data_IF_822657004827
#
_entry.id   IF_822657004827
#
_cell.length_a   1.000
_cell.length_b   1.000
_cell.length_c   1.000
_cell.angle_alpha   90.00
_cell.angle_beta   90.00
_cell.angle_gamma   90.00
#
_symmetry.space_group_name_H-M   'P 1'
#
loop_
_entity.id
_entity.type
_entity.pdbx_description
1 polymer ?
#
# COMPACT_ATOMS: atom_id res chain seq x y z
N UNK A 1 7.23 36.84 -10.39
CA UNK A 1 7.48 35.72 -9.24
C UNK A 1 6.83 33.90 -9.31
N UNK A 2 7.73 33.33 -9.80
CA UNK A 2 6.83 31.77 -10.53
C UNK A 2 7.01 31.09 -8.86
N UNK A 3 6.16 31.25 -8.22
CA UNK A 3 5.52 29.70 -7.51
C UNK A 3 5.60 28.78 -7.62
N UNK A 4 6.77 28.46 -7.84
CA UNK A 4 7.67 26.69 -7.54
C UNK A 4 6.79 25.67 -7.40
N UNK A 5 5.33 25.16 -7.69
CA UNK A 5 4.47 24.48 -7.05
C UNK A 5 5.32 23.35 -6.62
N UNK A 6 4.94 23.32 -4.77
CA UNK A 6 5.78 21.81 -3.88
C UNK A 6 5.17 20.67 -4.23
N UNK A 7 4.83 20.73 -5.26
CA UNK A 7 4.43 18.82 -5.84
C UNK A 7 5.28 18.61 -6.83
N UNK A 8 6.79 19.27 -6.99
CA UNK A 8 7.46 18.48 -7.39
C UNK A 8 8.87 17.88 -6.97
N UNK A 9 8.75 17.75 -5.61
CA UNK A 9 9.40 17.76 -4.68
C UNK A 9 9.98 15.92 -3.81
N UNK A 10 8.59 15.18 -4.58
CA UNK A 10 7.98 13.77 -4.16
C UNK A 10 9.25 13.18 -5.43
N UNK A 11 10.81 13.33 -5.30
CA UNK A 11 11.34 12.70 -5.77
C UNK A 11 10.70 10.73 -5.89
N UNK A 12 10.86 10.53 -7.20
CA UNK A 12 10.22 8.67 -6.83
C UNK A 12 11.11 7.91 -6.22
N UNK A 13 10.79 6.86 -5.44
CA UNK A 13 12.00 6.14 -4.71
C UNK A 13 13.07 5.62 -5.74
N UNK A 14 12.34 5.41 -6.85
CA UNK A 14 12.55 4.83 -7.62
C UNK A 14 14.13 5.73 -8.46
N UNK A 15 14.29 6.91 -8.45
CA UNK A 15 15.62 7.80 -8.16
C UNK A 15 16.66 8.03 -7.67
N UNK A 16 16.32 7.24 -6.39
CA UNK A 16 17.74 7.59 -5.04
C UNK A 16 18.25 6.31 -5.63
N UNK A 17 19.53 5.99 -5.84
CA UNK A 17 20.46 5.09 -6.30
C UNK A 17 19.99 3.84 -5.34
N UNK A 18 20.74 3.91 -4.13
CA UNK A 18 20.48 2.80 -3.59
C UNK A 18 19.48 2.33 -3.02
N UNK A 19 18.26 3.34 -2.62
CA UNK A 19 16.96 2.59 -2.54
C UNK A 19 16.06 2.17 -3.51
N UNK A 20 16.30 2.67 -4.10
CA UNK A 20 15.82 2.27 -5.81
C UNK A 20 15.29 1.10 -6.40
N UNK A 21 17.24 0.94 -6.16
CA UNK A 21 17.94 -0.26 -5.96
C UNK A 21 17.21 -1.39 -5.31
N UNK A 22 16.99 -1.22 -4.21
CA UNK A 22 16.30 -2.41 -3.27
C UNK A 22 15.20 -2.86 -3.47
N UNK A 23 14.39 -1.63 -3.65
CA UNK A 23 12.96 -1.61 -4.26
C UNK A 23 12.70 -2.72 -5.02
N UNK A 24 13.64 -1.77 -6.20
CA UNK A 24 13.76 -3.00 -7.41
C UNK A 24 14.23 -4.68 -6.96
N UNK A 25 14.57 -4.69 -6.30
CA UNK A 25 15.34 -5.79 -6.23
C UNK A 25 14.19 -6.49 -5.10
N UNK A 26 13.14 -6.15 -4.33
CA UNK A 26 12.11 -6.77 -3.70
C UNK A 26 11.11 -6.56 -5.04
N UNK A 27 11.26 -7.05 -6.28
CA UNK A 27 9.91 -6.80 -6.80
C UNK A 27 8.90 -6.05 -7.05
N UNK A 28 8.79 -4.78 -6.30
CA UNK A 28 8.41 -3.77 -6.48
C UNK A 28 7.58 -3.01 -7.71
N UNK A 29 6.19 -3.05 -8.04
CA UNK A 29 5.83 -2.35 -8.93
C UNK A 29 5.72 -0.81 -8.82
N UNK A 30 6.66 -0.40 -9.75
CA UNK A 30 6.53 1.41 -9.93
C UNK A 30 5.27 1.95 -10.77
N UNK A 31 4.46 3.16 -10.22
CA UNK A 31 3.99 3.36 -10.60
C UNK A 31 3.98 4.95 -10.87
N UNK A 32 3.73 5.78 -12.35
CA UNK A 32 3.95 6.98 -12.20
C UNK A 32 2.80 7.93 -11.67
N UNK A 33 2.56 8.71 -10.81
CA UNK A 33 1.24 9.42 -10.16
C UNK A 33 1.02 10.20 -11.16
N UNK A 34 -0.30 10.57 -11.31
CA UNK A 34 -0.71 11.54 -12.30
C UNK A 34 -0.87 11.79 -13.85
N UNK A 35 -0.62 10.10 -14.18
CA UNK A 35 -0.98 9.48 -15.75
C UNK A 35 -2.13 8.50 -15.28
N UNK A 36 -2.70 8.57 -16.41
CA UNK A 36 -3.95 7.72 -16.80
C UNK A 36 -3.57 6.43 -16.95
N UNK A 37 -2.80 6.17 -18.12
CA UNK A 37 -1.85 5.29 -18.76
C UNK A 37 -1.37 4.26 -17.76
N UNK A 38 0.01 5.05 -17.01
CA UNK A 38 0.13 4.38 -15.53
C UNK A 38 -0.45 3.80 -14.96
N UNK A 39 -1.81 4.04 -14.40
CA UNK A 39 -2.83 2.96 -14.06
C UNK A 39 -3.19 1.54 -14.77
N UNK A 40 -3.33 2.11 -15.82
CA UNK A 40 -3.54 0.47 -16.71
C UNK A 40 -1.87 -0.35 -17.40
N UNK A 41 -1.08 0.55 -17.10
CA UNK A 41 0.22 -0.32 -17.14
C UNK A 41 0.49 -1.16 -15.99
N UNK A 42 0.24 -0.42 -14.79
CA UNK A 42 0.04 -1.15 -13.46
C UNK A 42 -0.55 -2.53 -13.63
N UNK A 43 -2.25 -2.09 -13.96
CA UNK A 43 -3.12 -3.47 -13.77
C UNK A 43 -2.45 -4.48 -14.68
N UNK A 44 -2.05 -4.36 -16.04
CA UNK A 44 -1.60 -5.65 -16.83
C UNK A 44 -0.24 -6.22 -16.25
N UNK A 45 0.96 -5.33 -15.06
CA UNK A 45 1.80 -6.12 -15.00
C UNK A 45 1.07 -6.54 -13.23
N UNK A 46 0.12 -6.19 -13.13
CA UNK A 46 -0.45 -7.06 -11.75
C UNK A 46 -1.16 -8.17 -12.17
N UNK A 47 -1.61 -8.77 -13.32
CA UNK A 47 -2.34 -9.47 -14.41
C UNK A 47 -1.40 -10.73 -14.31
N UNK A 48 -0.23 -9.81 -15.25
CA UNK A 48 1.48 -10.78 -15.57
C UNK A 48 1.33 -11.82 -13.91
N UNK A 49 1.94 -10.92 -13.02
CA UNK A 49 2.33 -11.57 -11.45
C UNK A 49 0.77 -12.81 -11.43
N UNK A 50 -0.42 -12.40 -11.57
CA UNK A 50 -1.21 -13.16 -10.97
C UNK A 50 -1.09 -14.61 -11.76
N UNK A 51 -0.73 -14.65 -13.08
CA UNK A 51 -0.73 -15.52 -14.26
C UNK A 51 0.32 -16.62 -13.79
N UNK A 52 1.48 -16.08 -12.98
CA UNK A 52 2.51 -16.74 -12.54
C UNK A 52 2.26 -17.09 -11.05
N UNK A 53 1.41 -16.71 -10.57
CA UNK A 53 0.43 -17.50 -9.48
C UNK A 53 1.42 -16.44 -8.14
N UNK A 54 1.82 -15.63 -8.84
CA UNK A 54 2.60 -14.58 -7.82
C UNK A 54 1.67 -13.51 -6.97
N UNK A 55 1.71 -13.74 -5.32
CA UNK A 55 0.82 -12.62 -4.40
C UNK A 55 1.69 -11.36 -4.53
N UNK A 56 0.42 -10.21 -4.96
CA UNK A 56 0.95 -8.62 -5.02
C UNK A 56 0.34 -7.81 -4.00
N UNK A 57 1.49 -7.58 -3.05
CA UNK A 57 1.32 -6.57 -2.39
C UNK A 57 0.87 -5.54 -2.27
N UNK A 58 -0.36 -4.70 -1.96
CA UNK A 58 -1.17 -3.24 -2.53
C UNK A 58 -1.26 -2.58 -1.39
N UNK A 59 -0.78 -1.37 -0.98
CA UNK A 59 -1.26 -0.60 0.17
C UNK A 59 -1.82 0.74 -0.46
N UNK A 60 -3.24 0.47 -0.67
CA UNK A 60 -4.52 1.22 -1.39
C UNK A 60 -4.86 2.60 -0.37
N UNK A 61 -4.08 3.23 -0.02
CA UNK A 61 -4.13 4.68 1.10
C UNK A 61 -3.32 5.52 0.04
N UNK A 62 -2.20 4.52 -0.72
CA UNK A 62 -1.35 5.68 -1.87
C UNK A 62 -0.28 6.65 -1.01
N UNK A 63 -0.60 6.51 0.57
CA UNK A 63 0.20 7.75 1.39
C UNK A 63 0.51 6.82 2.64
N UNK A 64 1.62 7.65 3.09
CA UNK A 64 1.49 6.79 4.62
C UNK A 64 0.60 7.79 5.55
N UNK A 65 0.31 7.21 6.97
CA UNK A 65 -0.48 7.64 8.27
C UNK A 65 0.50 7.14 9.26
N UNK A 66 -0.09 8.07 10.52
CA UNK A 66 0.36 7.78 11.84
C UNK A 66 -0.10 6.38 12.06
N UNK A 67 -1.11 5.51 11.77
CA UNK A 67 -1.28 4.22 11.61
C UNK A 67 -2.32 3.88 12.95
N UNK A 68 -3.01 5.08 13.23
CA UNK A 68 -4.30 4.61 14.08
C UNK A 68 -5.82 4.88 13.45
N UNK A 69 -5.64 5.25 12.28
CA UNK A 69 -6.65 5.41 11.42
C UNK A 69 -6.12 5.16 9.87
N UNK A 70 -7.42 4.39 9.21
CA UNK A 70 -7.08 4.16 7.67
C UNK A 70 -7.53 5.27 6.93
N UNK A 71 -6.89 6.06 6.20
CA UNK A 71 -7.51 6.97 4.62
C UNK A 71 -8.25 5.97 3.96
N UNK A 72 -9.20 7.07 3.03
CA UNK A 72 -10.09 6.18 1.89
C UNK A 72 -9.26 5.39 1.26
N UNK A 73 -9.32 4.54 0.80
CA UNK A 73 -8.85 3.26 -0.08
C UNK A 73 -8.86 3.70 -1.77
N UNK A 74 -7.75 3.77 -2.61
CA UNK A 74 -8.04 4.35 -4.04
C UNK A 74 -9.02 3.07 -4.58
N UNK A 75 -10.35 2.70 -4.66
CA UNK A 75 -10.75 1.74 -5.55
C UNK A 75 -10.35 1.63 -6.64
N UNK A 76 -9.43 2.18 -7.54
CA UNK A 76 -8.82 1.80 -8.67
C UNK A 76 -8.06 1.29 -8.55
N UNK A 77 -7.47 1.10 -7.48
CA UNK A 77 -6.15 -0.25 -7.39
C UNK A 77 -7.12 -1.25 -7.20
N UNK A 78 -8.06 -1.92 -6.64
CA UNK A 78 -8.98 -3.02 -6.75
C UNK A 78 -8.92 -3.40 -8.22
N UNK A 79 -9.07 -2.64 -9.06
CA UNK A 79 -9.68 -3.18 -10.43
C UNK A 79 -8.73 -4.63 -11.04
N UNK A 80 -7.43 -4.72 -10.76
CA UNK A 80 -6.67 -5.67 -11.44
C UNK A 80 -7.02 -6.67 -10.82
N UNK A 81 -7.45 -7.66 -9.66
CA UNK A 81 -7.63 -8.34 -8.79
C UNK A 81 -9.35 -8.83 -9.71
N UNK A 82 -10.32 -7.83 -9.52
CA UNK A 82 -11.48 -8.07 -9.49
C UNK A 82 -11.64 -8.44 -11.19
N UNK A 83 -10.96 -7.90 -11.95
CA UNK A 83 -10.52 -8.90 -13.29
C UNK A 83 -10.19 -9.67 -13.57
N UNK A 84 -9.24 -9.90 -12.82
CA UNK A 84 -8.75 -11.45 -12.75
C UNK A 84 -9.55 -12.42 -12.48
N UNK A 85 -10.74 -12.10 -10.91
CA UNK A 85 -11.28 -13.06 -10.38
C UNK A 85 -10.25 -13.61 -9.46
N UNK A 86 -9.67 -12.62 -8.71
CA UNK A 86 -8.25 -13.22 -7.70
C UNK A 86 -8.80 -12.47 -6.45
N UNK A 87 -8.92 -13.59 -5.24
CA UNK A 87 -9.49 -13.64 -4.04
C UNK A 87 -8.18 -12.50 -3.58
N UNK A 88 -8.70 -11.27 -2.39
CA UNK A 88 -8.10 -10.61 -1.81
C UNK A 88 -7.66 -10.63 -0.29
N UNK A 89 -6.51 -10.52 0.08
CA UNK A 89 -6.72 -11.01 1.45
C UNK A 89 -6.59 -9.59 2.03
N UNK A 90 -7.03 -9.30 3.04
CA UNK A 90 -6.81 -7.89 3.86
C UNK A 90 -5.84 -8.09 5.03
N UNK A 91 -4.86 -7.50 5.24
CA UNK A 91 -3.59 -7.66 6.47
C UNK A 91 -3.75 -6.22 6.65
N UNK A 92 -3.81 -6.45 8.24
CA UNK A 92 -3.48 -4.67 9.20
C UNK A 92 -2.02 -5.44 9.89
N UNK A 93 -1.84 -4.05 9.80
CA UNK A 93 -0.38 -3.88 10.13
C UNK A 93 -0.51 -2.79 11.65
N UNK A 94 0.04 -3.41 12.26
CA UNK A 94 0.08 -2.61 13.75
C UNK A 94 1.96 -2.67 14.26
N UNK A 95 2.02 -0.93 14.01
CA UNK A 95 3.06 -0.42 14.89
C UNK A 95 3.35 -0.46 16.28
N UNK A 96 4.03 -1.35 16.89
CA UNK A 96 4.02 -1.39 18.47
C UNK A 96 5.79 -0.79 19.07
N UNK A 97 5.63 0.24 20.31
CA UNK A 97 7.06 0.43 20.61
C UNK A 97 6.47 -0.36 22.41
N UNK A 98 7.37 -1.18 22.86
CA UNK A 98 7.28 -1.76 23.86
C UNK A 98 6.07 -2.30 24.03
N UNK A 99 5.34 -2.73 23.64
CA UNK A 99 4.16 -3.50 23.36
C UNK A 99 2.93 -2.43 23.00
N UNK A 100 2.93 -0.71 23.22
CA UNK A 100 1.79 -0.83 23.15
C UNK A 100 2.00 0.00 21.51
N UNK A 101 0.52 0.14 20.97
CA UNK A 101 0.23 0.94 19.64
C UNK A 101 1.32 2.23 19.67
N UNK A 102 2.03 2.57 18.56
CA UNK A 102 3.12 3.91 18.47
C UNK A 102 3.09 4.13 17.20
N UNK A 103 2.72 5.62 16.59
CA UNK A 103 3.07 6.66 15.50
C UNK A 103 4.65 6.48 15.10
N UNK A 104 6.05 5.72 16.26
CA UNK A 104 7.17 6.79 16.40
C UNK A 104 7.29 5.60 15.06
N UNK A 105 6.93 4.61 14.44
CA UNK A 105 8.28 4.51 13.24
C UNK A 105 7.36 5.00 11.87
N UNK A 106 5.99 5.84 12.42
CA UNK A 106 5.67 6.21 11.46
C UNK A 106 6.25 7.61 10.41
N UNK A 107 6.33 7.40 8.85
CA UNK A 107 6.84 8.38 8.10
C UNK A 107 5.80 9.46 7.90
N UNK A 108 5.81 10.15 8.42
CA UNK A 108 4.67 11.68 8.38
C UNK A 108 5.62 12.89 8.79
N UNK A 109 4.85 13.64 7.88
CA UNK A 109 4.91 15.41 8.02
C UNK A 109 6.19 15.80 7.37
N UNK A 110 7.34 16.69 8.13
CA UNK A 110 8.56 17.15 7.22
C UNK A 110 9.90 16.10 7.05
N UNK A 111 9.66 14.65 7.77
CA UNK A 111 10.77 13.71 8.29
C UNK A 111 11.60 13.48 6.95
N UNK A 112 12.26 13.20 6.76
CA UNK A 112 13.40 12.81 5.80
C UNK A 112 13.60 11.02 5.70
N UNK A 113 13.24 10.58 4.77
CA UNK A 113 12.98 8.92 4.92
C UNK A 113 14.55 8.77 5.46
N UNK A 114 15.26 8.87 5.17
CA UNK A 114 17.06 8.64 5.81
C UNK A 114 16.29 8.82 7.39
N UNK A 115 16.46 10.35 7.75
CA UNK A 115 16.24 10.27 9.12
C UNK A 115 15.09 9.30 9.93
N UNK A 116 14.08 9.06 9.34
CA UNK A 116 13.05 8.04 10.04
C UNK A 116 13.55 6.46 9.66
N UNK A 117 14.64 6.60 8.71
CA UNK A 117 14.89 4.74 8.76
C UNK A 117 15.66 4.71 9.73
N UNK A 118 16.91 6.09 10.07
CA UNK A 118 17.99 5.68 11.68
C UNK A 118 17.31 5.78 12.75
N UNK A 119 16.14 6.86 12.88
CA UNK A 119 15.01 6.41 14.14
C UNK A 119 14.41 5.34 14.12
N UNK A 120 14.29 4.24 13.24
CA UNK A 120 13.40 3.30 13.49
C UNK A 120 14.82 2.11 13.91
N UNK A 121 16.06 2.11 12.50
CA UNK A 121 17.16 1.21 13.19
C UNK A 121 18.14 1.73 14.43
N UNK A 122 17.94 2.71 15.09
CA UNK A 122 18.60 3.26 16.41
C UNK A 122 17.86 2.83 17.44
N UNK A 123 16.65 2.48 17.23
CA UNK A 123 15.55 2.19 18.40
C UNK A 123 15.54 0.63 18.41
N UNK A 124 15.12 0.43 20.32
CA UNK A 124 14.51 -1.13 20.62
C UNK A 124 13.36 -0.90 20.79
N UNK A 125 12.58 -2.14 21.11
CA UNK A 125 11.14 -2.65 21.37
C UNK A 125 10.48 -2.05 20.47
N UNK A 126 10.89 -2.14 19.16
CA UNK A 126 9.70 -2.02 18.04
C UNK A 126 9.36 -3.02 17.62
N UNK A 127 8.00 -3.82 17.62
CA UNK A 127 7.70 -4.65 16.78
C UNK A 127 6.23 -4.69 15.91
N UNK A 128 6.33 -5.25 15.09
CA UNK A 128 5.03 -5.36 13.91
C UNK A 128 4.30 -6.28 14.35
N UNK A 129 2.87 -6.17 14.69
CA UNK A 129 2.01 -7.04 14.25
C UNK A 129 1.61 -7.05 13.05
N UNK A 130 1.20 -8.25 12.52
CA UNK A 130 0.58 -8.73 11.30
C UNK A 130 -0.22 -9.71 11.26
N UNK A 131 -1.52 -8.93 11.16
CA UNK A 131 -3.12 -9.27 11.11
C UNK A 131 -3.35 -10.02 9.75
N UNK A 132 -3.39 -11.30 9.71
CA UNK A 132 -4.39 -11.46 8.56
C UNK A 132 -6.16 -11.34 8.63
N UNK A 133 -6.54 -11.29 7.57
CA UNK A 133 -7.97 -11.13 7.92
C UNK A 133 -9.02 -12.19 7.27
N UNK A 134 -10.16 -12.33 7.06
CA UNK A 134 -10.83 -13.43 5.85
C UNK A 134 -10.49 -12.72 4.66
N UNK A 135 -9.90 -13.84 3.57
CA UNK A 135 -9.99 -13.39 2.43
C UNK A 135 -11.36 -12.69 1.83
N UNK A 136 -11.60 -11.74 1.06
CA UNK A 136 -12.21 -11.58 0.06
C UNK A 136 -12.60 -12.20 -0.97
N UNK A 137 -14.48 -12.62 -1.14
CA UNK A 137 -14.24 -13.56 -2.37
C UNK A 137 -14.29 -13.10 -3.74
N UNK A 138 -13.54 -13.89 -4.86
CA UNK A 138 -13.50 -13.08 -5.75
C UNK A 138 -14.77 -12.80 -6.76
N UNK A 139 -15.78 -13.90 -6.04
CA UNK A 139 -17.32 -13.58 -6.86
C UNK A 139 -17.86 -13.59 -5.89
N UNK A 140 -19.17 -13.05 -6.00
CA UNK A 140 -20.73 -13.10 -5.07
C UNK A 140 -21.32 -14.58 -5.34
N UNK A 141 -22.02 -15.25 -4.80
CA UNK A 141 -22.92 -16.61 -4.53
C UNK A 141 -23.49 -16.99 -5.63
N UNK A 142 -23.88 -15.34 -6.40
CA UNK A 142 -24.68 -15.57 -7.63
C UNK A 142 -23.54 -15.58 -9.08
N UNK A 143 -22.27 -15.85 -8.95
CA UNK A 143 -21.28 -15.97 -9.69
C UNK A 143 -20.68 -14.41 -10.05
N UNK A 144 -21.65 -13.13 -9.75
CA UNK A 144 -21.68 -11.57 -10.10
C UNK A 144 -20.35 -11.67 -9.52
N UNK A 145 -19.31 -10.40 -10.40
CA UNK A 145 -18.11 -10.15 -9.85
C UNK A 145 -18.09 -8.39 -8.73
N UNK A 146 -17.79 -8.81 -7.43
CA UNK A 146 -18.00 -7.57 -6.72
C UNK A 146 -17.52 -6.33 -7.58
N UNK A 147 -18.08 -4.90 -7.02
CA UNK A 147 -17.33 -3.68 -8.15
C UNK A 147 -16.43 -3.33 -6.77
N UNK A 148 -15.23 -2.63 -7.74
CA UNK A 148 -14.23 -2.17 -7.30
C UNK A 148 -14.23 -1.45 -6.08
N UNK A 149 -15.50 -0.40 -6.13
CA UNK A 149 -15.97 -0.05 -5.07
C UNK A 149 -15.96 -0.65 -3.45
N UNK A 150 -17.09 -1.60 -3.85
CA UNK A 150 -17.44 -3.02 -3.12
C UNK A 150 -15.90 -3.16 -2.19
N UNK A 151 -15.47 -3.81 -2.76
CA UNK A 151 -13.79 -4.59 -2.46
C UNK A 151 -13.03 -3.75 -2.02
N UNK A 152 -13.10 -1.63 -2.16
CA UNK A 152 -12.16 -1.28 -1.92
C UNK A 152 -12.54 -0.88 0.00
N UNK A 153 -14.23 -1.10 -0.01
CA UNK A 153 -14.69 -0.56 1.22
C UNK A 153 -14.76 -1.67 1.67
N UNK A 154 -15.16 -3.00 1.62
CA UNK A 154 -14.88 -4.45 2.45
C UNK A 154 -13.60 -4.65 3.16
N UNK A 155 -12.59 -4.27 1.99
CA UNK A 155 -11.15 -4.43 2.40
C UNK A 155 -10.86 -3.45 3.98
N UNK A 156 -11.47 -2.29 3.57
CA UNK A 156 -10.76 -1.00 4.26
C UNK A 156 -11.63 -1.52 5.50
N UNK A 157 -13.03 -1.95 5.88
CA UNK A 157 -13.81 -2.08 7.15
C UNK A 157 -13.07 -3.05 7.81
N UNK A 158 -12.70 -4.35 7.07
CA UNK A 158 -12.31 -5.38 7.57
C UNK A 158 -10.87 -4.89 8.78
N UNK A 159 -10.07 -4.39 7.79
CA UNK A 159 -8.50 -4.04 8.70
C UNK A 159 -9.38 -2.95 9.53
N UNK A 160 -9.81 -1.69 9.57
CA UNK A 160 -10.41 -0.85 10.21
C UNK A 160 -11.27 -1.57 11.47
N UNK A 161 -11.80 -2.30 11.24
CA UNK A 161 -12.43 -3.35 13.01
C UNK A 161 -11.15 -3.85 13.62
N UNK A 162 -10.25 -4.29 13.51
CA UNK A 162 -9.10 -4.29 13.94
C UNK A 162 -8.06 -3.69 14.24
N UNK A 163 -8.32 -2.53 13.90
CA UNK A 163 -7.41 -1.57 14.06
C UNK A 163 -7.58 -0.59 15.55
#
# INVERSE_FOLDING_TARGET
>A
LHVRSRRQRQMCIRDRPVIGWLVAGAGTLFIERGQRHAVHAMGESMQARFKLGDAVGLFPEGTTSEGFDLRPFHASLFEPARSAAIEIQPVALRFLKNGERSGFAAFVGEETLVANLWKVMGSTGLSVEVVFLPALAAKHADGTLPTRLELSHQARDAIRAVL
#
